data_IF_423018767441
#
_entry.id   IF_423018767441
#
_cell.length_a   1.000
_cell.length_b   1.000
_cell.length_c   1.000
_cell.angle_alpha   90.00
_cell.angle_beta   90.00
_cell.angle_gamma   90.00
#
_symmetry.space_group_name_H-M   'P 1'
#
loop_
_entity.id
_entity.type
_entity.pdbx_description
1 polymer ?
#
# COMPACT_ATOMS: atom_id res chain seq x y z
N UNK A 1 -31.29 13.32 25.60
CA UNK A 1 -30.74 12.87 24.25
C UNK A 1 -29.02 12.57 23.74
N UNK A 2 -28.40 12.88 24.98
CA UNK A 2 -27.15 12.89 24.63
C UNK A 2 -26.55 11.56 24.31
N UNK A 3 -27.33 10.54 24.90
CA UNK A 3 -27.08 8.87 25.32
C UNK A 3 -26.91 7.95 23.80
N UNK A 4 -28.46 8.36 23.35
CA UNK A 4 -28.33 7.64 21.73
C UNK A 4 -27.60 7.86 21.05
N UNK A 5 -26.62 8.79 20.84
CA UNK A 5 -26.02 9.12 19.93
C UNK A 5 -24.49 8.75 20.37
N UNK A 6 -24.25 8.38 21.51
CA UNK A 6 -23.16 7.75 22.24
C UNK A 6 -23.03 6.08 21.42
N UNK A 7 -24.31 5.54 21.64
CA UNK A 7 -24.84 4.41 21.54
C UNK A 7 -24.19 3.79 20.05
N UNK A 8 -25.16 4.47 18.92
CA UNK A 8 -24.36 4.36 17.67
C UNK A 8 -23.44 4.47 17.23
N UNK A 9 -22.46 5.50 17.43
CA UNK A 9 -21.08 5.57 17.78
C UNK A 9 -20.32 4.48 18.01
N UNK A 10 -20.15 3.64 19.63
CA UNK A 10 -19.91 2.73 19.75
C UNK A 10 -20.53 1.27 18.94
N UNK A 11 -21.03 1.35 18.12
CA UNK A 11 -21.70 0.46 17.30
C UNK A 11 -20.85 0.40 16.27
N UNK A 12 -20.83 1.37 15.46
CA UNK A 12 -20.21 1.90 14.07
C UNK A 12 -18.59 1.20 14.49
N UNK A 13 -18.08 1.98 15.51
CA UNK A 13 -16.57 1.62 15.98
C UNK A 13 -16.52 -0.21 15.98
N UNK A 14 -17.08 -1.12 16.60
CA UNK A 14 -17.35 -2.21 16.62
C UNK A 14 -17.17 -2.84 15.78
N UNK A 15 -18.33 -2.80 15.40
CA UNK A 15 -18.44 -3.31 13.50
C UNK A 15 -17.30 -2.85 12.70
N UNK A 16 -16.38 -2.01 12.53
CA UNK A 16 -15.24 -1.64 11.76
C UNK A 16 -13.93 -1.96 12.16
N UNK A 17 -14.16 -2.35 13.54
CA UNK A 17 -12.88 -3.30 14.34
C UNK A 17 -13.41 -4.77 13.95
N UNK A 18 -14.20 -5.28 13.78
CA UNK A 18 -14.77 -6.53 13.63
C UNK A 18 -14.46 -6.63 12.26
N UNK A 19 -14.85 -6.05 11.30
CA UNK A 19 -14.16 -6.12 9.57
C UNK A 19 -12.54 -6.37 9.34
N UNK A 20 -12.17 -4.95 10.35
CA UNK A 20 -10.77 -5.06 9.73
C UNK A 20 -10.13 -6.51 10.47
N UNK A 21 -10.53 -6.79 11.75
CA UNK A 21 -9.49 -8.05 12.15
C UNK A 21 -10.30 -9.38 11.28
N UNK A 22 -11.38 -9.23 10.56
CA UNK A 22 -11.60 -10.68 9.90
C UNK A 22 -10.83 -10.52 8.73
N UNK A 23 -10.97 -9.09 8.13
CA UNK A 23 -10.16 -8.97 6.40
C UNK A 23 -8.68 -9.63 7.04
N UNK A 24 -7.52 -9.26 8.21
CA UNK A 24 -6.55 -9.68 8.48
C UNK A 24 -6.48 -10.73 8.61
N UNK A 25 -7.35 -11.62 9.53
CA UNK A 25 -7.35 -12.75 9.76
C UNK A 25 -7.63 -13.37 8.35
N UNK A 26 -8.72 -13.62 7.86
CA UNK A 26 -8.83 -13.63 6.02
C UNK A 26 -7.59 -13.68 5.23
N UNK A 27 -6.78 -12.92 5.10
CA UNK A 27 -5.85 -12.68 4.59
C UNK A 27 -4.63 -13.57 5.48
N UNK A 28 -4.23 -14.08 6.01
CA UNK A 28 -3.45 -14.74 6.73
C UNK A 28 -4.07 -16.17 6.78
N UNK A 29 -4.80 -16.53 6.60
CA UNK A 29 -5.78 -17.66 6.11
C UNK A 29 -5.62 -17.67 4.56
N UNK A 30 -4.66 -17.00 3.85
CA UNK A 30 -4.52 -17.13 2.21
C UNK A 30 -3.24 -18.72 1.95
N UNK A 31 -2.46 -18.61 3.13
CA UNK A 31 -1.97 -19.64 3.09
C UNK A 31 -1.99 -21.41 3.61
N UNK A 32 -3.58 -21.35 3.51
CA UNK A 32 -4.47 -22.40 3.98
C UNK A 32 -4.98 -22.99 2.70
N UNK A 33 -5.32 -22.30 1.53
CA UNK A 33 -6.00 -22.48 0.63
C UNK A 33 -5.76 -22.77 -0.04
N UNK A 34 -6.17 -24.47 -0.57
CA UNK A 34 -5.22 -25.95 -1.09
C UNK A 34 -4.74 -25.37 -2.50
N UNK A 35 -4.33 -25.50 -2.95
CA UNK A 35 -3.60 -25.19 -3.96
C UNK A 35 -1.94 -25.39 -4.18
N UNK A 36 -1.48 -25.71 -5.39
CA UNK A 36 0.02 -25.93 -5.64
C UNK A 36 0.65 -24.37 -6.43
N UNK A 37 0.76 -23.57 -6.02
CA UNK A 37 1.35 -22.26 -5.84
C UNK A 37 2.56 -21.63 -5.24
N UNK A 38 3.42 -23.12 -5.30
CA UNK A 38 4.94 -23.81 -5.13
C UNK A 38 5.32 -23.43 -6.57
N UNK A 39 7.03 -22.58 -6.16
CA UNK A 39 7.55 -22.47 -7.31
C UNK A 39 7.35 -21.83 -8.79
N UNK A 40 6.61 -21.10 -8.48
CA UNK A 40 6.16 -19.85 -9.85
C UNK A 40 6.89 -19.45 -9.80
N UNK A 41 7.53 -18.66 -8.87
CA UNK A 41 8.76 -17.28 -8.94
C UNK A 41 10.01 -18.16 -8.01
N UNK A 42 10.51 -18.94 -9.80
CA UNK A 42 11.95 -19.86 -9.74
C UNK A 42 12.66 -19.11 -11.00
N UNK A 43 13.40 -19.02 -10.98
CA UNK A 43 14.45 -18.44 -12.06
C UNK A 43 16.19 -18.70 -11.76
N UNK A 44 16.43 -17.64 -13.01
CA UNK A 44 18.31 -17.55 -12.79
C UNK A 44 18.83 -16.46 -11.54
N UNK A 45 17.73 -16.21 -10.79
CA UNK A 45 17.85 -14.83 -10.13
C UNK A 45 17.44 -15.45 -8.68
N UNK A 46 16.98 -16.88 -8.39
CA UNK A 46 16.95 -17.84 -7.46
C UNK A 46 15.36 -18.05 -7.33
N UNK A 47 15.21 -18.78 -5.85
CA UNK A 47 13.62 -19.55 -5.64
C UNK A 47 13.10 -18.71 -4.61
N UNK A 48 11.95 -18.11 -4.73
CA UNK A 48 11.07 -17.37 -3.67
C UNK A 48 10.29 -18.12 -3.05
N UNK A 49 10.23 -17.86 -1.57
CA UNK A 49 9.01 -18.41 -1.41
C UNK A 49 7.49 -18.78 -2.18
N UNK A 50 7.23 -19.51 -1.12
CA UNK A 50 5.80 -19.86 -2.13
C UNK A 50 4.77 -18.55 -2.24
N UNK A 51 4.12 -18.14 -3.30
CA UNK A 51 3.46 -17.02 -3.60
C UNK A 51 2.52 -16.94 -2.62
N UNK A 52 1.40 -17.77 -2.09
CA UNK A 52 0.68 -18.12 -1.03
C UNK A 52 1.31 -16.96 0.15
N UNK A 53 2.40 -17.75 0.63
CA UNK A 53 3.26 -16.46 1.53
C UNK A 53 3.27 -15.36 1.46
N UNK A 54 4.05 -14.82 0.07
CA UNK A 54 3.92 -13.14 0.02
C UNK A 54 2.59 -12.72 -0.66
N UNK A 55 1.56 -13.14 -0.54
CA UNK A 55 -0.21 -12.69 -0.93
C UNK A 55 0.06 -12.80 0.20
N UNK A 56 -0.09 -13.51 0.80
CA UNK A 56 -0.27 -13.46 2.69
C UNK A 56 0.11 -12.24 3.36
N UNK A 57 1.31 -11.77 3.25
CA UNK A 57 2.35 -10.95 3.68
C UNK A 57 2.18 -9.56 3.24
N UNK A 58 2.00 -9.64 1.91
CA UNK A 58 1.71 -7.92 1.48
C UNK A 58 0.53 -7.86 1.46
N UNK A 59 -0.95 -8.42 1.59
CA UNK A 59 -1.80 -8.54 1.85
C UNK A 59 -1.72 -8.10 3.68
N UNK A 60 -1.71 -8.41 4.34
CA UNK A 60 -1.17 -8.13 5.67
C UNK A 60 -1.38 -6.70 5.85
N UNK A 61 -0.33 -6.11 5.13
CA UNK A 61 0.62 -5.24 5.05
C UNK A 61 -0.27 -3.85 4.70
N UNK A 62 -1.20 -4.30 3.61
CA UNK A 62 -2.46 -3.45 3.41
C UNK A 62 -3.66 -3.44 3.95
N UNK A 63 -4.14 -4.63 4.30
CA UNK A 63 -5.21 -4.38 5.88
C UNK A 63 -4.71 -3.53 6.71
N UNK A 64 -3.66 -3.76 7.16
CA UNK A 64 -2.98 -3.44 8.11
C UNK A 64 -2.89 -1.70 8.07
N UNK A 65 -2.36 -1.50 6.89
CA UNK A 65 -2.42 0.09 6.61
C UNK A 65 -3.54 0.73 6.30
N UNK A 66 -4.58 -0.19 5.75
CA UNK A 66 -5.37 0.75 5.87
C UNK A 66 -6.30 1.70 5.98
N UNK A 67 -6.85 1.12 7.59
CA UNK A 67 -7.75 2.13 8.39
C UNK A 67 -7.08 3.42 8.77
N UNK A 68 -5.49 3.44 9.11
CA UNK A 68 -4.75 4.98 9.43
C UNK A 68 -5.17 5.81 7.65
N UNK A 69 -5.17 5.20 6.49
CA UNK A 69 -4.57 5.61 5.56
C UNK A 69 -6.19 6.26 5.20
N UNK A 70 -7.28 5.99 5.34
CA UNK A 70 -9.02 6.40 5.43
C UNK A 70 -9.26 7.57 6.67
N UNK A 71 -8.65 7.47 7.86
CA UNK A 71 -8.65 8.15 8.46
C UNK A 71 -7.72 8.96 8.49
N UNK A 72 -6.77 9.14 8.44
CA UNK A 72 -5.91 10.53 7.83
C UNK A 72 -6.82 11.19 6.45
N UNK A 73 -6.87 10.55 5.64
CA UNK A 73 -7.54 10.90 4.11
C UNK A 73 -9.21 11.75 5.07
N UNK A 74 -9.76 11.35 5.65
CA UNK A 74 -10.92 12.06 6.00
C UNK A 74 -11.07 12.83 6.89
N UNK A 75 -9.92 12.84 7.69
CA UNK A 75 -9.98 13.96 8.95
C UNK A 75 -8.14 15.30 8.58
N UNK A 76 -7.55 14.88 7.78
CA UNK A 76 -6.39 15.87 7.73
C UNK A 76 -7.01 16.56 6.29
N UNK A 77 -6.41 18.40 6.01
CA UNK A 77 -6.39 19.22 5.03
C UNK A 77 -5.79 18.01 4.06
N UNK A 78 -5.95 18.87 2.58
CA UNK A 78 -5.35 17.93 1.68
C UNK A 78 -4.37 18.52 1.17
N UNK A 79 -3.64 19.47 1.55
CA UNK A 79 -2.37 19.59 1.72
C UNK A 79 -1.51 18.80 2.81
N UNK A 80 -2.11 17.94 3.87
CA UNK A 80 -1.37 17.33 4.79
C UNK A 80 -1.07 15.90 4.16
N UNK A 81 -2.33 15.42 3.24
CA UNK A 81 -2.64 14.24 3.20
C UNK A 81 -1.53 13.94 1.90
N UNK A 82 -1.30 15.18 1.07
CA UNK A 82 -0.09 15.15 -0.01
C UNK A 82 1.12 15.48 0.27
N UNK A 83 1.24 15.83 1.67
CA UNK A 83 2.54 15.88 2.04
C UNK A 83 2.84 14.41 2.65
N UNK A 84 1.98 13.78 3.08
CA UNK A 84 2.39 12.63 3.87
C UNK A 84 2.01 11.66 2.80
N UNK A 85 1.28 11.73 1.70
CA UNK A 85 1.35 10.90 0.17
C UNK A 85 3.01 10.80 -0.10
N UNK A 86 3.32 12.30 -0.20
CA UNK A 86 4.35 12.20 -0.98
C UNK A 86 5.65 11.68 -0.25
N UNK A 87 5.58 11.60 1.44
CA UNK A 87 6.90 11.43 1.78
C UNK A 87 6.40 10.06 2.02
N UNK A 88 5.61 9.01 1.90
CA UNK A 88 5.21 7.63 1.61
C UNK A 88 6.17 7.34 0.37
N UNK A 89 5.33 7.83 -0.34
CA UNK A 89 5.81 7.24 -1.93
C UNK A 89 7.60 7.74 -2.23
N UNK A 90 8.23 8.69 -1.59
CA UNK A 90 9.22 9.15 -1.89
C UNK A 90 10.12 7.82 -0.76
N UNK A 91 9.95 7.72 0.53
CA UNK A 91 10.81 6.35 0.81
C UNK A 91 10.42 4.89 0.39
N UNK A 92 9.09 5.01 -0.35
CA UNK A 92 9.28 3.06 -1.00
C UNK A 92 10.29 3.71 -1.83
N UNK A 93 9.94 4.52 -2.83
CA UNK A 93 11.03 4.92 -4.02
C UNK A 93 12.57 4.93 -3.36
N UNK A 94 13.29 5.45 -2.39
CA UNK A 94 14.46 5.59 -1.67
C UNK A 94 14.35 4.27 -0.92
N UNK A 95 13.66 3.07 -0.82
CA UNK A 95 13.90 1.76 -0.57
C UNK A 95 14.46 0.86 -1.95
N UNK A 96 13.13 1.02 -3.06
CA UNK A 96 13.54 0.66 -4.31
C UNK A 96 15.06 0.99 -4.82
N UNK A 97 15.32 1.99 -4.67
CA UNK A 97 16.56 2.44 -5.31
C UNK A 97 17.70 1.77 -4.25
N UNK A 98 18.11 1.65 -3.11
CA UNK A 98 18.70 1.56 -2.45
C UNK A 98 18.96 -0.47 -3.00
N UNK A 99 17.61 -1.10 -2.74
CA UNK A 99 17.49 -2.86 -2.94
C UNK A 99 18.42 -2.29 -4.67
N UNK A 100 17.83 -1.68 -5.53
CA UNK A 100 18.44 -1.66 -6.90
C UNK A 100 19.75 -1.55 -6.83
N UNK A 101 20.42 -0.74 -5.53
CA UNK A 101 22.09 -0.25 -5.92
C UNK A 101 22.63 -1.25 -5.11
N UNK A 102 22.02 -2.10 -4.38
CA UNK A 102 22.67 -3.40 -3.51
C UNK A 102 23.12 -4.26 -4.39
N UNK A 103 21.57 -4.72 -5.27
CA UNK A 103 21.79 -5.62 -6.21
C UNK A 103 23.09 -5.53 -7.27
N UNK A 104 23.01 -4.07 -7.83
CA UNK A 104 23.62 -3.60 -8.59
C UNK A 104 25.05 -3.85 -8.14
N UNK A 105 25.53 -3.51 -7.08
CA UNK A 105 27.31 -3.55 -6.38
C UNK A 105 27.31 -4.71 -6.31
N UNK A 106 26.50 -5.86 -5.98
CA UNK A 106 26.83 -7.50 -5.26
C UNK A 106 26.74 -8.26 -6.83
N UNK A 107 25.94 -8.04 -7.62
CA UNK A 107 25.81 -8.70 -8.91
C UNK A 107 25.79 -8.29 -10.18
N UNK A 108 26.18 -7.16 -10.62
CA UNK A 108 27.18 -6.24 -11.41
C UNK A 108 28.01 -7.23 -11.72
N UNK A 109 29.12 -7.20 -11.05
CA UNK A 109 30.81 -7.57 -11.45
C UNK A 109 30.31 -9.12 -11.86
N UNK A 110 29.42 -10.17 -11.00
CA UNK A 110 29.41 -11.85 -11.30
C UNK A 110 27.97 -12.24 -12.13
N UNK A 111 27.04 -11.79 -12.43
CA UNK A 111 25.94 -12.06 -12.90
C UNK A 111 26.22 -12.47 -14.30
N UNK A 112 25.38 -13.20 -14.61
CA UNK A 112 24.77 -13.53 -15.90
C UNK A 112 24.00 -12.45 -16.07
N UNK A 113 24.25 -12.29 -17.49
CA UNK A 113 23.51 -11.86 -18.46
C UNK A 113 22.69 -10.28 -18.16
N UNK A 114 23.12 -9.26 -18.83
CA UNK A 114 22.02 -7.84 -17.95
C UNK A 114 20.68 -8.10 -18.39
N UNK A 115 20.34 -8.99 -19.28
CA UNK A 115 18.50 -9.02 -19.20
C UNK A 115 18.07 -9.43 -18.14
N UNK A 116 18.41 -10.63 -17.22
CA UNK A 116 18.08 -10.75 -15.99
C UNK A 116 18.08 -10.17 -14.91
N UNK A 117 18.49 -8.86 -14.99
CA UNK A 117 19.04 -8.04 -13.85
C UNK A 117 17.42 -7.11 -13.01
N UNK A 118 16.71 -6.88 -13.77
CA UNK A 118 15.43 -6.32 -13.44
C UNK A 118 14.63 -7.19 -13.32
N UNK A 119 14.43 -8.56 -13.66
CA UNK A 119 13.68 -9.25 -12.78
C UNK A 119 14.43 -9.68 -11.16
N UNK A 120 15.42 -9.99 -11.38
CA UNK A 120 16.45 -9.71 -9.40
C UNK A 120 15.88 -8.59 -8.91
N UNK A 121 15.91 -7.43 -9.52
CA UNK A 121 15.56 -6.32 -8.67
C UNK A 121 14.10 -6.41 -8.03
N UNK A 122 13.18 -6.79 -9.19
CA UNK A 122 11.95 -6.73 -9.15
C UNK A 122 11.43 -7.99 -7.62
N UNK A 123 12.11 -9.17 -7.91
CA UNK A 123 12.23 -10.30 -7.18
C UNK A 123 12.63 -10.11 -5.44
N UNK A 124 13.50 -9.49 -5.14
CA UNK A 124 14.09 -8.92 -3.99
C UNK A 124 12.95 -7.74 -3.81
N UNK A 125 12.45 -6.72 -4.27
CA UNK A 125 11.53 -6.03 -3.44
C UNK A 125 10.13 -7.09 -3.55
N UNK A 126 9.79 -7.70 -4.31
CA UNK A 126 8.85 -8.60 -3.80
C UNK A 126 9.05 -9.40 -2.59
N UNK A 127 9.93 -10.09 -2.51
CA UNK A 127 10.34 -10.87 -1.39
C UNK A 127 10.73 -10.31 -0.32
N UNK A 128 11.17 -8.92 -0.16
CA UNK A 128 11.43 -8.02 1.30
C UNK A 128 10.17 -8.05 1.79
N UNK A 129 9.62 -8.69 2.74
CA UNK A 129 8.38 -8.40 3.41
C UNK A 129 8.48 -7.73 4.65
N UNK A 130 9.52 -7.47 5.28
CA UNK A 130 9.86 -7.01 6.55
C UNK A 130 9.52 -5.62 6.52
N UNK A 131 9.71 -4.48 5.39
CA UNK A 131 9.85 -3.54 5.34
C UNK A 131 8.45 -3.23 3.91
N UNK A 132 7.22 -2.91 4.28
CA UNK A 132 6.01 -2.72 2.99
C UNK A 132 6.61 -1.80 1.73
N UNK A 133 7.78 -2.23 1.76
CA UNK A 133 8.18 -1.05 -0.05
C UNK A 133 6.87 -0.81 -0.77
N UNK A 134 6.29 -1.90 -1.31
CA UNK A 134 5.28 -2.04 -2.27
C UNK A 134 4.43 -1.22 -1.49
N UNK A 135 3.91 -1.77 -0.23
CA UNK A 135 2.86 -1.00 -0.09
C UNK A 135 2.63 0.33 0.31
N UNK A 136 3.90 0.90 0.45
CA UNK A 136 4.05 2.57 0.63
C UNK A 136 4.23 3.27 -0.43
N UNK A 137 4.96 2.43 -1.29
CA UNK A 137 4.97 3.17 -2.91
C UNK A 137 3.02 3.34 -3.59
N UNK A 138 2.23 2.37 -3.26
CA UNK A 138 1.07 2.30 -3.98
C UNK A 138 0.22 3.42 -2.99
N UNK A 139 0.08 3.33 -1.55
CA UNK A 139 -0.56 4.24 -0.66
C UNK A 139 -0.19 6.15 -0.99
N UNK A 140 1.18 5.77 -0.81
CA UNK A 140 1.28 7.19 -1.39
C UNK A 140 1.10 7.73 -2.79
N UNK A 141 1.15 7.39 -3.61
CA UNK A 141 0.56 7.46 -4.62
C UNK A 141 -1.07 7.91 -4.64
N UNK A 142 -1.64 6.85 -3.96
CA UNK A 142 -3.01 6.99 -4.00
C UNK A 142 -3.50 8.19 -2.73
N UNK A 143 -2.74 8.56 -2.15
CA UNK A 143 -3.03 9.38 -1.21
C UNK A 143 -2.99 11.07 -1.77
N UNK A 144 -1.87 10.82 -2.90
CA UNK A 144 -1.29 11.80 -3.71
C UNK A 144 -2.72 12.46 -4.91
N UNK A 145 -3.35 10.89 -5.35
CA UNK A 145 -4.52 10.96 -5.94
C UNK A 145 -5.65 11.53 -5.44
N UNK A 146 -6.01 10.91 -4.48
CA UNK A 146 -7.01 11.28 -3.57
C UNK A 146 -7.08 12.82 -3.28
N UNK A 147 -5.83 13.41 -2.88
CA UNK A 147 -5.13 15.03 -2.49
C UNK A 147 -6.05 15.59 -3.83
N UNK A 148 -5.28 15.01 -4.91
CA UNK A 148 -5.22 15.90 -5.99
C UNK A 148 -7.43 16.03 -6.49
N UNK A 149 -8.01 14.58 -6.61
CA UNK A 149 -9.44 14.93 -6.58
C UNK A 149 -9.85 15.73 -5.94
N UNK A 150 -9.37 16.02 -4.64
CA UNK A 150 -10.35 16.93 -3.56
C UNK A 150 -10.54 18.51 -3.81
N UNK A 151 -8.93 18.68 -4.84
CA UNK A 151 -8.79 19.88 -5.09
C UNK A 151 -9.56 20.49 -6.20
N UNK A 152 -9.67 19.70 -7.19
CA UNK A 152 -10.26 19.60 -8.42
C UNK A 152 -12.18 19.98 -7.89
N UNK A 153 -12.73 19.20 -7.25
CA UNK A 153 -14.07 19.61 -6.71
C UNK A 153 -14.20 20.64 -5.62
N UNK A 154 -13.68 21.09 -4.74
CA UNK A 154 -13.74 22.26 -4.25
C UNK A 154 -13.42 23.29 -5.16
N UNK A 155 -12.33 23.30 -6.39
CA UNK A 155 -12.69 24.51 -7.53
C UNK A 155 -13.69 24.32 -8.20
N UNK A 156 -14.34 23.35 -8.55
CA UNK A 156 -16.06 23.55 -9.41
C UNK A 156 -16.80 23.92 -8.59
N UNK A 157 -16.74 23.50 -7.15
CA UNK A 157 -17.81 24.33 -6.43
C UNK A 157 -17.84 25.35 -6.43
N UNK A 158 -16.47 26.10 -6.45
CA UNK A 158 -16.23 27.47 -6.29
C UNK A 158 -16.98 28.20 -7.53
N UNK A 159 -16.32 27.61 -8.55
CA UNK A 159 -16.76 28.10 -10.02
C UNK A 159 -18.25 28.23 -10.10
N UNK A 160 -18.67 27.38 -9.50
CA UNK A 160 -20.80 27.52 -9.77
C UNK A 160 -21.16 28.17 -9.00
N UNK A 161 -20.72 28.48 -7.01
CA UNK A 161 -20.93 29.76 -6.51
C UNK A 161 -21.00 31.19 -7.35
N UNK A 162 -20.02 31.50 -7.54
CA UNK A 162 -19.61 32.79 -8.98
C UNK A 162 -20.74 32.42 -9.89
N UNK A 163 -21.22 31.74 -10.60
CA UNK A 163 -21.93 31.34 -11.50
C UNK A 163 -23.46 31.91 -11.07
N UNK A 164 -23.40 31.58 -9.92
CA UNK A 164 -25.20 31.69 -8.95
C UNK A 164 -25.25 32.93 -8.25
N UNK A 165 -23.77 33.95 -8.49
CA UNK A 165 -24.15 34.90 -8.17
C UNK A 165 -23.96 36.21 -9.15
N UNK A 166 -23.85 36.32 -10.34
CA UNK A 166 -23.59 36.73 -11.38
C UNK A 166 -25.32 36.87 -12.26
#
# INVERSE_FOLDING_TARGET
MTTQLRSLAVWKWGLLLLLWCGCLYGVLRVTEIPGDWGHWICGPWGCGPKLQALVACHGFWLVLLAPPTIIFCAALPTRQVRLIGTLLAGWGAAAVLIVTLIQGWTWLPVALHPIYFGQRVLFCIATTVEIPIVQFVCIGLLLRYLAKSRDRREAAEGDRANELEA
#
